data_IF_737957214920
#
_entry.id   IF_737957214920
#
_cell.length_a   1.000
_cell.length_b   1.000
_cell.length_c   1.000
_cell.angle_alpha   90.00
_cell.angle_beta   90.00
_cell.angle_gamma   90.00
#
_symmetry.space_group_name_H-M   'P 1'
#
loop_
_entity.id
_entity.type
_entity.pdbx_description
1 polymer ?
#
# COMPACT_ATOMS: atom_id res chain seq x y z
N UNK A 1 3.71 10.75 19.57
CA UNK A 1 2.41 9.61 18.94
C UNK A 1 2.96 9.26 17.57
N UNK A 2 3.05 7.57 17.83
CA UNK A 2 3.55 7.11 16.63
C UNK A 2 2.15 7.04 15.44
N UNK A 3 2.42 6.81 14.01
CA UNK A 3 1.95 7.39 12.87
C UNK A 3 0.68 6.06 13.22
N UNK A 4 0.83 4.94 14.20
CA UNK A 4 -0.32 3.88 14.56
C UNK A 4 -1.28 4.69 15.10
N UNK A 5 -1.02 5.41 16.39
CA UNK A 5 -1.77 6.10 16.91
C UNK A 5 -2.91 7.38 16.19
N UNK A 6 -2.33 7.80 15.16
CA UNK A 6 -2.81 9.17 14.12
C UNK A 6 -3.76 8.06 13.22
N UNK A 7 -3.33 7.13 13.58
CA UNK A 7 -4.44 6.04 12.07
C UNK A 7 -4.80 4.61 12.11
N UNK A 8 -5.66 4.96 13.47
CA UNK A 8 -6.25 3.62 14.61
C UNK A 8 -7.86 4.47 15.37
N UNK A 9 -8.42 3.48 15.21
CA UNK A 9 -9.87 3.59 16.21
C UNK A 9 -10.59 4.53 15.23
N UNK A 10 -11.26 5.57 15.54
CA UNK A 10 -12.20 6.43 15.10
C UNK A 10 -11.24 7.33 13.76
N UNK A 11 -10.05 7.26 14.24
CA UNK A 11 -8.78 8.09 13.40
C UNK A 11 -8.13 7.21 12.39
N UNK A 12 -8.40 6.06 11.94
CA UNK A 12 -8.26 5.23 10.72
C UNK A 12 -8.86 5.57 9.56
N UNK A 13 -7.62 6.65 8.72
CA UNK A 13 -9.02 6.67 7.32
C UNK A 13 -9.22 5.92 6.61
N UNK A 14 -10.39 6.13 6.33
CA UNK A 14 -11.92 5.20 5.77
C UNK A 14 -11.00 5.60 3.84
N UNK A 15 -10.81 6.64 3.56
CA UNK A 15 -10.67 7.06 2.18
C UNK A 15 -8.90 7.55 1.93
N UNK A 16 -8.28 7.35 0.81
CA UNK A 16 -7.12 8.07 -0.20
C UNK A 16 -7.82 8.87 -1.07
N UNK A 17 -7.28 9.99 -1.41
CA UNK A 17 -7.31 11.08 -2.84
C UNK A 17 -6.07 11.06 -3.29
N UNK A 18 -6.11 10.55 -4.43
CA UNK A 18 -4.87 11.32 -5.32
C UNK A 18 -5.42 11.60 -6.60
N UNK A 19 -4.35 12.38 -6.74
CA UNK A 19 -5.01 13.21 -8.44
C UNK A 19 -6.52 13.29 -8.63
N UNK A 20 -7.13 13.02 -7.45
CA UNK A 20 -8.46 13.46 -7.42
C UNK A 20 -9.89 12.36 -8.03
N UNK A 21 -8.86 11.16 -7.45
CA UNK A 21 -9.13 9.50 -7.41
C UNK A 21 -9.30 9.31 -5.78
N UNK A 22 -10.70 9.00 -5.68
CA UNK A 22 -11.11 8.24 -4.12
C UNK A 22 -10.71 6.98 -4.35
N UNK A 23 -9.93 6.43 -2.94
CA UNK A 23 -10.12 5.17 -2.81
C UNK A 23 -10.42 4.83 -1.70
N UNK A 24 -11.35 3.63 -1.26
CA UNK A 24 -11.52 3.24 -0.15
C UNK A 24 -10.87 2.28 0.53
N UNK A 25 -10.22 2.61 1.72
CA UNK A 25 -8.99 2.01 2.41
C UNK A 25 -9.49 0.71 3.23
N UNK A 26 -9.08 -0.31 3.31
CA UNK A 26 -8.64 -1.37 4.80
C UNK A 26 -7.18 -0.83 5.13
N UNK A 27 -7.21 -0.78 6.45
CA UNK A 27 -5.82 -0.19 7.02
C UNK A 27 -5.48 -1.26 7.98
N UNK A 28 -4.07 -1.51 7.80
CA UNK A 28 -2.96 -2.38 8.40
C UNK A 28 -2.04 -1.44 9.19
N UNK A 29 -2.49 -1.47 10.52
CA UNK A 29 -1.77 -0.83 11.45
C UNK A 29 -1.25 -1.51 12.67
N UNK A 30 -1.47 -2.97 12.34
CA UNK A 30 -0.19 -3.71 13.32
C UNK A 30 0.36 -5.03 12.25
N UNK A 31 1.27 -5.75 13.17
CA UNK A 31 2.37 -6.39 12.86
C UNK A 31 1.20 -7.79 11.72
N UNK A 32 0.47 -8.35 12.35
CA UNK A 32 -0.62 -9.16 12.27
C UNK A 32 -1.40 -8.79 10.71
N UNK A 33 -1.94 -7.39 10.77
CA UNK A 33 -2.39 -7.48 9.16
C UNK A 33 -1.96 -6.94 8.47
N UNK A 34 -0.40 -5.96 8.69
CA UNK A 34 0.46 -6.08 7.46
C UNK A 34 0.66 -7.10 7.38
N UNK A 35 1.24 -8.41 7.96
CA UNK A 35 1.99 -9.47 7.45
C UNK A 35 0.90 -10.20 6.83
N UNK A 36 -0.37 -10.41 6.71
CA UNK A 36 -1.48 -10.80 5.74
C UNK A 36 -1.71 -9.81 4.62
N UNK A 37 -1.52 -8.51 4.81
CA UNK A 37 -1.84 -7.64 3.34
C UNK A 37 -3.16 -8.48 2.59
N UNK A 38 -3.07 -7.84 1.65
CA UNK A 38 -4.13 -8.87 0.74
C UNK A 38 -4.24 -10.30 0.14
N UNK A 39 -3.16 -10.88 1.06
CA UNK A 39 -3.06 -12.45 0.44
C UNK A 39 -4.39 -13.30 0.95
N UNK A 40 -4.26 -14.30 -0.10
CA UNK A 40 -5.49 -15.30 0.22
C UNK A 40 -6.60 -14.25 -0.59
N UNK A 41 -6.91 -12.81 -0.75
CA UNK A 41 -8.22 -12.72 -1.56
C UNK A 41 -8.53 -12.76 -2.77
N UNK A 42 -9.64 -13.23 -3.38
CA UNK A 42 -10.13 -13.30 -4.64
C UNK A 42 -10.14 -12.06 -5.77
N UNK A 43 -10.05 -10.84 -5.01
CA UNK A 43 -10.62 -9.71 -5.31
C UNK A 43 -9.99 -8.88 -4.84
N UNK A 44 -9.87 -7.34 -5.02
CA UNK A 44 -9.87 -6.25 -4.46
C UNK A 44 -10.88 -5.37 -5.63
N UNK A 45 -11.58 -4.27 -5.15
CA UNK A 45 -12.74 -3.50 -6.22
C UNK A 45 -11.70 -2.33 -6.97
N UNK A 46 -12.43 -2.19 -7.86
CA UNK A 46 -11.36 -1.02 -8.50
C UNK A 46 -10.57 0.17 -8.12
N UNK A 47 -11.92 0.49 -7.08
CA UNK A 47 -11.45 1.90 -6.39
C UNK A 47 -11.32 1.12 -4.75
N UNK A 48 -10.90 0.11 -4.47
CA UNK A 48 -10.55 -0.01 -3.16
C UNK A 48 -8.74 -0.08 -2.74
N UNK A 49 -8.09 -0.11 -1.81
CA UNK A 49 -6.94 0.28 -1.31
C UNK A 49 -6.57 -0.73 0.22
N UNK A 50 -5.60 -1.06 0.20
CA UNK A 50 -4.56 -1.10 1.45
C UNK A 50 -3.89 -0.29 2.26
N UNK A 51 -3.64 0.17 3.06
CA UNK A 51 -2.85 1.26 3.75
C UNK A 51 -2.56 0.33 4.92
N UNK A 52 -1.31 0.29 4.56
CA UNK A 52 -0.14 -0.07 5.62
C UNK A 52 0.24 1.35 6.26
N UNK A 53 0.26 0.86 8.09
CA UNK A 53 0.85 2.02 8.66
C UNK A 53 2.06 1.37 9.66
N UNK A 54 2.98 2.08 9.43
CA UNK A 54 4.32 1.94 10.25
C UNK A 54 4.82 2.90 11.46
N UNK A 55 5.37 2.12 12.39
CA UNK A 55 5.41 3.03 13.73
C UNK A 55 6.53 4.03 13.43
N UNK A 56 7.29 3.89 12.83
CA UNK A 56 7.83 4.76 12.53
C UNK A 56 8.51 5.09 11.04
N UNK A 57 9.44 5.44 10.54
CA UNK A 57 9.52 5.60 9.29
C UNK A 57 11.50 4.77 8.83
N UNK A 58 10.55 3.90 8.13
CA UNK A 58 12.26 2.90 8.10
C UNK A 58 11.48 2.41 6.28
N UNK A 59 13.04 1.70 6.02
CA UNK A 59 12.70 0.98 4.80
C UNK A 59 11.66 0.04 4.93
N UNK A 60 11.10 -0.44 4.01
CA UNK A 60 9.88 -1.22 3.92
C UNK A 60 9.99 -2.64 2.81
N UNK A 61 9.72 -3.72 2.91
CA UNK A 61 9.52 -4.64 2.38
C UNK A 61 8.36 -5.34 2.58
N UNK A 62 7.89 -5.73 0.80
CA UNK A 62 6.19 -6.20 0.37
C UNK A 62 7.11 -7.32 -0.55
N UNK A 63 6.00 -7.91 -0.70
CA UNK A 63 5.89 -9.07 -1.65
C UNK A 63 4.59 -9.77 -2.08
N UNK A 64 4.65 -10.61 -2.96
CA UNK A 64 3.27 -11.00 -3.54
C UNK A 64 3.03 -12.66 -3.16
N UNK A 65 3.34 -12.76 -1.91
CA UNK A 65 2.53 -14.07 -1.11
C UNK A 65 1.29 -14.35 -1.05
N UNK A 66 1.19 -15.72 -2.06
CA UNK A 66 -0.85 -15.60 -2.22
C UNK A 66 -1.53 -14.39 -2.43
N UNK A 67 -1.16 -13.91 -2.81
CA UNK A 67 -1.85 -12.45 -4.01
C UNK A 67 -2.03 -13.19 -5.42
N UNK A 68 -3.87 -12.84 -5.98
CA UNK A 68 -3.88 -13.52 -6.71
C UNK A 68 -4.22 -12.82 -7.97
N UNK A 69 -4.46 -11.45 -8.05
CA UNK A 69 -4.18 -10.36 -8.65
C UNK A 69 -3.00 -9.19 -8.59
N UNK A 70 -2.16 -8.67 -9.59
CA UNK A 70 -1.20 -7.55 -9.59
C UNK A 70 -1.37 -6.08 -8.73
N UNK A 71 -0.87 -5.65 -8.34
CA UNK A 71 -1.05 -4.65 -7.61
C UNK A 71 0.10 -3.58 -7.76
N UNK A 72 -0.63 -2.10 -7.55
CA UNK A 72 0.33 -1.10 -7.68
C UNK A 72 0.85 -0.61 -6.05
N UNK A 73 1.67 -0.44 -5.67
CA UNK A 73 2.63 -0.11 -4.76
C UNK A 73 2.70 1.38 -4.42
N UNK A 74 2.39 2.25 -3.66
CA UNK A 74 2.81 3.48 -3.67
C UNK A 74 3.84 3.52 -2.26
N UNK A 75 4.70 4.17 -2.13
CA UNK A 75 5.83 4.25 -1.26
C UNK A 75 5.32 5.55 -0.76
N UNK A 76 4.66 6.16 0.41
CA UNK A 76 4.25 7.33 0.97
C UNK A 76 5.04 8.03 2.48
N UNK A 77 5.65 8.73 1.99
CA UNK A 77 6.36 9.85 2.92
C UNK A 77 5.33 10.91 4.04
N UNK A 78 5.59 11.00 5.79
CA UNK A 78 4.79 11.39 6.51
C UNK A 78 4.12 12.53 5.88
N UNK A 79 4.11 13.46 4.76
CA UNK A 79 3.50 14.31 4.39
C UNK A 79 3.13 14.21 3.05
N UNK A 80 2.57 12.82 2.91
CA UNK A 80 1.47 12.37 2.35
C UNK A 80 2.04 12.16 1.24
N UNK A 81 3.24 12.70 0.11
CA UNK A 81 3.95 12.60 -0.12
C UNK A 81 3.98 11.36 -1.38
N UNK A 82 3.81 10.95 -2.17
CA UNK A 82 4.24 9.57 -2.63
C UNK A 82 6.00 10.06 -3.15
N UNK A 83 6.57 8.95 -2.85
CA UNK A 83 8.04 9.15 -3.11
C UNK A 83 8.42 7.77 -4.16
N UNK A 84 7.76 6.87 -4.04
CA UNK A 84 8.12 5.82 -5.40
C UNK A 84 6.85 4.95 -5.72
N UNK A 85 6.56 4.27 -6.82
CA UNK A 85 5.66 3.51 -7.27
C UNK A 85 5.75 2.35 -7.88
N UNK A 86 5.76 0.81 -7.50
CA UNK A 86 6.38 -0.20 -7.51
C UNK A 86 4.89 -0.98 -8.14
N UNK A 87 5.18 -1.73 -9.44
CA UNK A 87 4.19 -2.52 -10.13
C UNK A 87 4.84 -3.77 -9.67
N UNK A 88 3.69 -4.34 -9.00
CA UNK A 88 3.78 -6.05 -8.29
C UNK A 88 2.77 -7.27 -9.57
N UNK A 89 3.50 -8.27 -9.79
CA UNK A 89 2.72 -9.05 -10.57
C UNK A 89 2.72 -10.24 -9.58
N UNK A 90 1.36 -11.19 -10.16
CA UNK A 90 1.52 -12.34 -9.18
C UNK A 90 2.64 -13.69 -9.04
N UNK A 91 3.23 -14.17 -8.38
CA UNK A 91 3.92 -15.25 -8.53
C UNK A 91 3.02 -16.52 -8.22
N UNK A 92 2.64 -17.20 -8.81
CA UNK A 92 2.27 -18.53 -9.02
C UNK A 92 3.62 -19.41 -8.73
N UNK A 93 3.20 -20.70 -8.16
CA UNK A 93 4.13 -21.68 -8.29
C UNK A 93 5.51 -21.42 -8.11
N UNK A 94 5.91 -20.53 -7.63
CA UNK A 94 6.96 -19.75 -6.80
C UNK A 94 7.52 -20.10 -5.18
N UNK A 95 8.80 -20.78 -4.63
CA UNK A 95 8.51 -20.95 -3.48
C UNK A 95 8.80 -19.80 -2.86
N UNK A 96 8.57 -19.63 -1.47
CA UNK A 96 8.44 -18.18 -0.75
C UNK A 96 10.22 -17.94 -0.30
N UNK A 97 10.99 -18.20 -0.79
CA UNK A 97 12.21 -17.99 -0.56
C UNK A 97 12.80 -17.17 -1.98
N UNK A 98 11.81 -17.30 -2.85
CA UNK A 98 12.27 -16.69 -4.38
C UNK A 98 11.03 -15.89 -4.40
N UNK A 99 10.65 -15.63 -4.14
CA UNK A 99 9.62 -14.49 -4.37
C UNK A 99 10.34 -13.08 -4.37
N UNK A 100 9.55 -12.42 -5.23
CA UNK A 100 10.22 -10.63 -5.64
C UNK A 100 9.93 -10.22 -4.46
N UNK A 101 10.85 -9.28 -3.94
CA UNK A 101 11.20 -8.43 -2.98
C UNK A 101 11.21 -6.98 -3.76
N UNK A 102 9.80 -6.30 -3.13
CA UNK A 102 9.63 -4.85 -3.27
C UNK A 102 10.11 -4.48 -2.10
N UNK A 103 10.87 -2.79 -2.24
CA UNK A 103 11.65 -2.29 -0.93
C UNK A 103 11.76 -1.00 -1.49
N UNK A 104 10.92 -0.29 -0.13
CA UNK A 104 11.28 1.39 -0.10
C UNK A 104 12.32 2.28 -0.55
N UNK A 105 12.67 2.98 -1.38
CA UNK A 105 13.68 3.20 -1.52
C UNK A 105 13.79 4.70 -0.84
N UNK A 106 12.70 5.44 -0.05
CA UNK A 106 13.25 5.52 1.40
C UNK A 106 12.58 5.06 2.84
N UNK A 107 12.83 6.09 3.90
CA UNK A 107 12.48 6.04 4.98
C UNK A 107 11.10 6.77 4.57
N UNK A 108 10.13 5.92 4.77
CA UNK A 108 8.60 5.85 4.85
C UNK A 108 7.46 5.22 5.55
N UNK A 109 6.78 6.16 6.23
CA UNK A 109 5.80 5.76 7.43
C UNK A 109 4.42 4.97 6.77
N UNK A 110 4.32 5.02 5.41
CA UNK A 110 3.13 4.66 4.74
C UNK A 110 3.30 4.12 3.70
N UNK A 111 2.34 3.00 3.27
CA UNK A 111 2.45 2.28 1.77
C UNK A 111 1.18 1.96 1.50
N UNK A 112 0.90 2.37 -0.14
CA UNK A 112 -0.77 1.85 -0.39
C UNK A 112 -0.60 0.95 -1.56
N UNK A 113 -1.53 -0.22 -1.53
CA UNK A 113 -1.42 -0.96 -2.33
C UNK A 113 -2.91 -0.87 -2.50
N UNK A 114 -3.26 -0.42 -4.31
CA UNK A 114 -4.06 -0.55 -4.59
C UNK A 114 -4.19 -1.23 -6.26
N UNK A 115 -5.27 -1.78 -6.86
CA UNK A 115 -5.26 -2.82 -8.02
C UNK A 115 -4.21 -2.49 -9.12
N UNK A 116 -3.52 -3.50 -9.54
CA UNK A 116 -2.42 -3.52 -10.84
C UNK A 116 -3.24 -2.78 -11.78
N UNK A 117 -2.30 -1.15 -12.68
CA UNK A 117 -2.50 -1.16 -13.73
C UNK A 117 -3.44 0.85 -13.20
N UNK A 118 -3.59 0.62 -12.24
CA UNK A 118 -4.60 1.72 -11.72
C UNK A 118 -3.51 2.96 -12.08
N UNK A 119 -2.21 2.98 -11.68
CA UNK A 119 -1.75 3.90 -11.58
C UNK A 119 -1.38 4.57 -12.94
N UNK A 120 -1.34 3.36 -13.83
CA UNK A 120 -0.97 4.17 -15.63
C UNK A 120 -2.55 4.42 -15.98
N UNK A 121 -3.84 3.73 -15.70
CA UNK A 121 -4.83 4.43 -16.18
C UNK A 121 -5.07 5.49 -15.60
N UNK A 122 -4.87 6.38 -14.55
CA UNK A 122 -5.28 7.12 -13.77
C UNK A 122 -4.31 8.52 -14.08
N UNK A 123 -3.31 7.91 -14.77
CA UNK A 123 -2.13 9.05 -14.68
C UNK A 123 -1.80 9.36 -12.98
N UNK A 124 -1.63 8.66 -12.35
CA UNK A 124 -0.97 8.39 -11.18
C UNK A 124 0.46 8.66 -10.97
N UNK A 125 1.67 9.62 -10.72
CA UNK A 125 3.00 9.85 -10.39
C UNK A 125 3.42 9.82 -8.78
N UNK A 126 4.52 9.54 -8.95
CA UNK A 126 5.81 10.10 -8.01
C UNK A 126 5.65 11.42 -7.40
N UNK A 127 5.80 11.63 -6.48
CA UNK A 127 5.57 13.31 -6.12
C UNK A 127 4.15 13.49 -5.85
N UNK A 128 3.36 13.26 -6.72
CA UNK A 128 1.91 13.22 -6.38
C UNK A 128 1.87 13.39 -4.56
N UNK A 129 0.31 13.89 -3.87
CA UNK A 129 0.36 13.72 -2.59
C UNK A 129 -0.61 12.72 -2.31
N UNK A 130 -1.31 11.84 -1.72
CA UNK A 130 -2.19 10.81 -1.07
C UNK A 130 -2.56 12.21 0.28
N UNK A 131 -4.07 12.27 0.01
CA UNK A 131 -4.76 12.90 0.98
C UNK A 131 -5.81 11.72 1.78
N UNK A 132 -5.42 11.48 3.09
CA UNK A 132 -6.22 10.80 4.27
C UNK A 132 -7.47 11.30 4.55
N UNK A 133 -8.33 10.64 4.53
CA UNK A 133 -9.57 10.79 5.27
C UNK A 133 -10.26 10.44 5.65
#
# INVERSE_FOLDING_TARGET
MSFVDLFSGDNAPEQAIIGGHTFVLEVANDGNTRSQGLSRRQLLAENAGMLFVFETEAFHKFWMKEVHFPLDLLFISADGKIVDIQHMETESGILDADLSIYESPARVPFALEILGGKVDELGLESGMFVQFE
#
